data_IF_841552956229
#
_entry.id   IF_841552956229
#
_cell.length_a   1.000
_cell.length_b   1.000
_cell.length_c   1.000
_cell.angle_alpha   90.00
_cell.angle_beta   90.00
_cell.angle_gamma   90.00
#
_symmetry.space_group_name_H-M   'P 1'
#
loop_
_entity.id
_entity.type
_entity.pdbx_description
1 polymer ?
#
# COMPACT_ATOMS: atom_id res chain seq x y z
N UNK A 1 7.38 -27.81 19.87
CA UNK A 1 8.46 -28.85 19.29
C UNK A 1 7.92 -29.79 19.35
N UNK A 2 6.70 -29.50 18.90
CA UNK A 2 5.38 -30.75 18.77
C UNK A 2 4.60 -31.04 17.28
N UNK A 3 5.11 -30.68 16.28
CA UNK A 3 4.45 -30.37 15.31
C UNK A 3 4.94 -31.87 14.02
N UNK A 4 6.49 -31.99 14.67
CA UNK A 4 7.11 -33.11 13.77
C UNK A 4 7.57 -34.39 13.63
N UNK A 5 6.49 -34.85 14.96
CA UNK A 5 6.15 -36.25 15.34
C UNK A 5 4.67 -36.59 14.72
N UNK A 6 3.55 -36.04 14.23
CA UNK A 6 2.58 -36.07 13.76
C UNK A 6 2.90 -36.65 11.83
N UNK A 7 4.29 -36.28 11.30
CA UNK A 7 4.32 -36.54 10.21
C UNK A 7 5.00 -37.36 9.58
N UNK A 8 5.58 -38.53 10.52
CA UNK A 8 6.34 -39.68 10.25
C UNK A 8 6.02 -40.72 10.22
N UNK A 9 4.69 -41.11 10.64
CA UNK A 9 4.16 -42.27 9.71
C UNK A 9 3.04 -42.52 8.70
N UNK A 10 3.45 -41.42 7.36
CA UNK A 10 2.75 -41.59 6.37
C UNK A 10 4.28 -41.68 5.14
N UNK A 11 5.44 -41.45 5.37
CA UNK A 11 6.35 -41.91 4.66
C UNK A 11 7.06 -42.95 4.13
N UNK A 12 6.54 -44.10 5.56
CA UNK A 12 6.78 -45.52 5.28
C UNK A 12 6.39 -46.54 4.34
N UNK A 13 5.04 -45.77 4.32
CA UNK A 13 4.39 -47.13 2.90
C UNK A 13 4.09 -46.33 1.51
N UNK A 14 4.96 -45.84 0.84
CA UNK A 14 5.08 -45.86 -0.33
C UNK A 14 6.15 -46.06 -1.03
N UNK A 15 6.48 -47.56 -1.11
CA UNK A 15 7.41 -48.42 -2.04
C UNK A 15 7.07 -47.67 -3.49
N UNK A 16 6.41 -46.51 -3.93
CA UNK A 16 6.36 -45.90 -5.32
C UNK A 16 7.16 -44.88 -5.33
N UNK A 17 8.48 -44.91 -5.95
CA UNK A 17 9.43 -43.61 -6.16
C UNK A 17 8.66 -42.53 -7.00
N UNK A 18 7.68 -41.53 -6.75
CA UNK A 18 7.32 -40.38 -7.33
C UNK A 18 7.94 -40.04 -8.48
N UNK A 19 7.74 -39.78 -9.86
CA UNK A 19 8.87 -39.64 -10.85
C UNK A 19 9.66 -38.43 -10.42
N UNK A 20 10.38 -38.22 -10.30
CA UNK A 20 11.14 -36.73 -10.30
C UNK A 20 10.49 -35.68 -11.66
N UNK A 21 10.07 -36.09 -12.04
CA UNK A 21 8.74 -34.97 -12.64
C UNK A 21 8.12 -34.59 -12.31
N UNK A 22 7.43 -35.11 -11.30
CA UNK A 22 5.81 -34.94 -10.51
C UNK A 22 6.78 -33.77 -9.37
N UNK A 23 7.75 -34.49 -9.06
CA UNK A 23 8.31 -33.41 -7.77
C UNK A 23 8.65 -31.76 -8.41
N UNK A 24 9.14 -32.32 -9.52
CA UNK A 24 10.01 -30.61 -9.91
C UNK A 24 8.35 -30.32 -10.68
N UNK A 25 7.43 -30.35 -11.24
CA UNK A 25 5.99 -29.91 -11.55
C UNK A 25 5.21 -29.57 -10.54
N UNK A 26 5.84 -29.97 -8.95
CA UNK A 26 4.97 -29.79 -7.49
C UNK A 26 5.39 -28.30 -6.83
N UNK A 27 7.31 -28.67 -7.32
CA UNK A 27 8.27 -27.59 -7.18
C UNK A 27 7.96 -26.18 -7.43
N UNK A 28 7.87 -26.66 -9.02
CA UNK A 28 7.72 -25.13 -10.02
C UNK A 28 6.70 -24.70 -10.14
N UNK A 29 5.23 -25.55 -9.83
CA UNK A 29 4.14 -24.85 -10.09
C UNK A 29 3.60 -24.25 -8.98
N UNK A 30 4.38 -24.59 -7.61
CA UNK A 30 4.06 -23.82 -6.25
C UNK A 30 5.11 -22.42 -6.25
N UNK A 31 6.07 -22.18 -7.00
CA UNK A 31 6.93 -21.45 -7.41
C UNK A 31 6.43 -19.90 -8.39
N UNK A 32 5.78 -20.47 -9.30
CA UNK A 32 4.89 -19.75 -10.20
C UNK A 32 3.38 -19.47 -10.11
N UNK A 33 2.98 -19.72 -8.64
CA UNK A 33 1.77 -19.29 -9.08
C UNK A 33 1.57 -18.04 -9.45
N UNK A 34 0.44 -17.61 -10.53
CA UNK A 34 0.42 -16.85 -11.23
C UNK A 34 -0.51 -15.35 -10.37
N UNK A 35 0.77 -14.63 -9.95
CA UNK A 35 0.15 -13.64 -8.53
C UNK A 35 -1.05 -12.71 -9.26
N UNK A 36 -1.57 -12.96 -10.36
CA UNK A 36 -2.89 -12.34 -11.10
C UNK A 36 -4.25 -13.34 -10.38
N UNK A 37 -4.25 -14.71 -9.73
CA UNK A 37 -5.27 -14.85 -9.23
C UNK A 37 -5.55 -14.88 -7.37
N UNK A 38 -4.05 -14.58 -7.12
CA UNK A 38 -4.57 -14.46 -5.65
C UNK A 38 -4.60 -13.15 -5.49
N UNK A 39 -4.71 -12.02 -6.23
CA UNK A 39 -4.76 -10.47 -6.01
C UNK A 39 -6.56 -10.36 -6.57
N UNK A 40 -6.96 -11.18 -7.58
CA UNK A 40 -8.67 -10.48 -7.38
C UNK A 40 -9.65 -11.05 -6.58
N UNK A 41 -9.31 -12.06 -5.53
CA UNK A 41 -10.57 -13.03 -4.99
C UNK A 41 -10.77 -12.02 -3.59
N UNK A 42 -9.92 -10.89 -3.08
CA UNK A 42 -10.45 -11.05 -1.83
C UNK A 42 -10.71 -8.92 -1.70
N UNK A 43 -9.94 -8.37 -3.27
CA UNK A 43 -10.18 -6.78 -2.69
C UNK A 43 -11.17 -6.11 -2.30
N UNK A 44 -11.25 -5.64 -1.25
CA UNK A 44 -12.36 -5.06 -1.01
C UNK A 44 -12.54 -3.48 -1.31
N UNK A 45 -13.36 -2.98 -2.04
CA UNK A 45 -13.83 -1.74 -2.33
C UNK A 45 -13.27 -0.65 -2.14
N UNK A 46 -12.93 -0.75 -0.49
CA UNK A 46 -12.13 0.70 0.07
C UNK A 46 -10.54 0.39 -0.30
N UNK A 47 -10.26 -1.20 -0.29
CA UNK A 47 -8.78 -1.47 -0.68
C UNK A 47 -8.34 -0.63 -2.21
N UNK A 48 -9.13 -1.52 -2.69
CA UNK A 48 -9.21 -0.57 -4.61
C UNK A 48 -9.15 0.88 -4.47
N UNK A 49 -10.02 1.51 -4.25
CA UNK A 49 -10.29 2.98 -3.51
C UNK A 49 -8.77 3.54 -3.17
N UNK A 50 -7.90 3.13 -1.86
CA UNK A 50 -7.04 3.17 -1.30
C UNK A 50 -5.89 3.17 -2.73
N UNK A 51 -5.68 1.98 -3.56
CA UNK A 51 -4.52 2.08 -4.58
C UNK A 51 -4.88 3.51 -5.20
N UNK A 52 -5.95 3.72 -5.87
CA UNK A 52 -6.54 4.87 -6.67
C UNK A 52 -5.99 6.04 -5.69
N UNK A 53 -6.17 6.07 -4.95
CA UNK A 53 -5.67 7.96 -4.31
C UNK A 53 -4.49 7.62 -4.15
N UNK A 54 -3.57 6.43 -3.75
CA UNK A 54 -2.37 6.47 -3.68
C UNK A 54 -1.81 6.85 -4.93
N UNK A 55 -2.10 5.66 -6.32
CA UNK A 55 -1.96 6.50 -7.40
C UNK A 55 -1.98 7.83 -7.91
N UNK A 56 -2.73 8.65 -7.59
CA UNK A 56 -3.50 9.71 -7.97
C UNK A 56 -2.75 10.84 -6.81
N UNK A 57 -1.82 10.33 -5.74
CA UNK A 57 -0.92 11.21 -5.13
C UNK A 57 0.13 10.89 -5.83
N UNK A 58 0.74 10.04 -5.81
CA UNK A 58 1.82 9.59 -7.00
C UNK A 58 1.83 10.40 -8.31
N UNK A 59 1.32 10.91 -8.67
CA UNK A 59 0.90 11.38 -10.09
C UNK A 59 0.99 13.15 -9.64
N UNK A 60 0.15 13.58 -8.77
CA UNK A 60 -0.04 15.03 -8.19
C UNK A 60 1.55 15.11 -7.60
N UNK A 61 1.86 13.82 -7.05
CA UNK A 61 3.61 14.72 -6.85
C UNK A 61 4.47 14.91 -7.87
N UNK A 62 4.67 13.85 -8.70
CA UNK A 62 5.59 14.00 -9.46
C UNK A 62 5.18 15.29 -10.27
N UNK A 63 3.81 16.22 -10.78
CA UNK A 63 3.56 16.67 -11.24
C UNK A 63 4.20 18.60 -10.30
N UNK A 64 4.07 18.59 -9.00
CA UNK A 64 3.91 19.44 -8.18
C UNK A 64 5.92 19.39 -8.05
N UNK A 65 6.78 18.16 -8.02
CA UNK A 65 8.02 18.19 -7.73
C UNK A 65 8.88 19.37 -8.87
N UNK A 66 8.20 20.11 -10.26
CA UNK A 66 9.35 21.08 -10.70
C UNK A 66 9.13 21.89 -10.53
N UNK A 67 7.46 22.15 -9.30
CA UNK A 67 7.31 23.69 -9.43
C UNK A 67 7.49 23.97 -7.92
N UNK A 68 8.04 23.03 -7.42
CA UNK A 68 8.30 23.01 -5.94
C UNK A 68 10.05 23.93 -5.83
N UNK A 69 9.67 24.22 -4.48
CA UNK A 69 11.16 25.11 -4.00
C UNK A 69 12.44 24.16 -4.09
N UNK A 70 13.69 24.58 -4.42
CA UNK A 70 14.99 23.78 -4.66
C UNK A 70 15.21 23.24 -3.17
N UNK A 71 14.95 24.35 -2.52
CA UNK A 71 15.51 23.92 -1.18
C UNK A 71 15.48 22.49 -0.86
N UNK A 72 13.85 21.91 -0.98
CA UNK A 72 12.90 21.04 -0.05
C UNK A 72 12.84 19.75 -1.43
N UNK A 73 13.49 19.65 -2.85
CA UNK A 73 13.69 18.80 -3.46
C UNK A 73 13.83 17.54 -2.98
N UNK A 74 15.00 17.55 -2.10
CA UNK A 74 15.18 16.02 -1.73
C UNK A 74 14.08 15.52 -0.91
N UNK A 75 13.29 16.43 0.24
CA UNK A 75 12.47 15.65 0.77
C UNK A 75 11.27 15.53 -0.14
N UNK A 76 10.71 16.00 -0.73
CA UNK A 76 9.98 16.17 -2.12
C UNK A 76 9.79 14.36 -2.67
N UNK A 77 11.04 14.05 -2.99
CA UNK A 77 11.43 13.15 -3.69
C UNK A 77 11.61 12.04 -2.23
N UNK A 78 11.71 12.09 -1.68
CA UNK A 78 11.57 11.11 -0.43
C UNK A 78 10.28 10.73 0.07
N UNK A 79 9.81 11.52 0.10
CA UNK A 79 8.02 11.54 0.46
C UNK A 79 7.24 10.45 -1.03
N UNK A 80 7.67 11.22 -2.33
CA UNK A 80 6.92 10.40 -3.65
C UNK A 80 7.69 8.86 -3.39
N UNK A 81 9.12 8.95 -3.47
CA UNK A 81 9.40 6.95 -3.14
C UNK A 81 8.40 6.78 -2.67
N UNK A 82 8.21 7.04 -1.01
CA UNK A 82 7.49 6.50 0.24
C UNK A 82 6.42 6.43 -0.30
N UNK A 83 5.63 6.83 -1.21
CA UNK A 83 3.95 6.63 -2.09
C UNK A 83 4.01 6.00 -2.70
N UNK A 84 5.13 5.77 -3.61
CA UNK A 84 5.40 4.44 -4.32
C UNK A 84 5.40 3.32 -3.93
N UNK A 85 6.42 2.95 -2.94
CA UNK A 85 7.08 2.18 -2.42
C UNK A 85 5.50 1.49 -2.09
N UNK A 86 4.44 2.52 -1.26
CA UNK A 86 3.48 2.12 -0.66
C UNK A 86 2.29 1.33 -1.46
N UNK A 87 2.22 2.24 -2.76
CA UNK A 87 1.49 2.04 -3.87
C UNK A 87 2.01 0.38 -4.12
N UNK A 88 2.96 0.09 -4.68
CA UNK A 88 3.89 -1.45 -5.33
C UNK A 88 3.24 -2.05 -4.42
N UNK A 89 4.05 -2.15 -2.87
CA UNK A 89 3.30 -2.83 -1.85
C UNK A 89 1.87 -3.47 -1.77
N UNK A 90 1.17 -2.19 -1.49
CA UNK A 90 -0.75 -3.06 -1.67
C UNK A 90 -0.84 -3.01 -3.45
N UNK A 91 -0.34 -2.97 -3.88
CA UNK A 91 -0.85 -3.34 -5.58
C UNK A 91 -0.24 -4.76 -5.24
N UNK A 92 1.22 -5.41 -4.91
CA UNK A 92 0.85 -7.04 -4.46
C UNK A 92 0.12 -7.47 -3.63
N UNK A 93 -0.50 -6.78 -2.77
CA UNK A 93 -1.32 -7.37 -1.88
C UNK A 93 -0.80 -7.60 -0.18
N UNK A 94 0.36 -6.85 0.09
CA UNK A 94 0.86 -6.17 1.22
C UNK A 94 -0.09 -5.37 2.23
N UNK A 95 -1.16 -6.47 2.76
CA UNK A 95 -2.26 -5.26 3.39
C UNK A 95 -1.66 -4.80 4.51
N UNK A 96 -0.80 -5.28 5.01
CA UNK A 96 -0.02 -4.39 6.28
C UNK A 96 0.18 -3.18 6.24
N UNK A 97 0.56 -2.64 4.78
CA UNK A 97 1.13 -1.20 4.30
C UNK A 97 -0.31 -0.31 4.54
N UNK A 98 -1.13 -0.92 4.44
CA UNK A 98 -2.33 0.01 5.12
C UNK A 98 -2.36 0.63 6.06
N UNK A 99 -1.29 0.36 7.29
CA UNK A 99 -1.51 0.80 8.81
C UNK A 99 -0.13 1.53 8.36
N UNK A 100 0.27 1.73 7.36
CA UNK A 100 1.63 2.77 7.09
C UNK A 100 0.95 3.97 6.45
N UNK A 101 0.01 3.63 5.78
CA UNK A 101 -0.58 4.85 4.96
C UNK A 101 -1.22 6.09 5.49
N UNK A 102 -1.83 5.57 7.26
CA UNK A 102 -2.55 6.18 7.83
C UNK A 102 -1.98 7.51 8.90
N UNK A 103 -0.42 7.10 9.29
CA UNK A 103 0.54 7.88 10.18
C UNK A 103 1.25 9.08 9.05
N UNK A 104 1.49 8.16 7.89
CA UNK A 104 2.40 8.93 6.91
C UNK A 104 1.23 10.11 6.35
N UNK A 105 -0.30 9.81 5.67
CA UNK A 105 -0.70 10.59 5.54
C UNK A 105 -0.95 11.93 6.61
N UNK A 106 -0.83 11.59 7.68
CA UNK A 106 -1.34 12.44 9.08
C UNK A 106 -0.27 13.24 9.46
N UNK A 107 0.81 12.75 9.00
CA UNK A 107 2.36 13.85 9.57
C UNK A 107 2.42 14.79 8.11
N UNK A 108 1.76 14.99 6.99
CA UNK A 108 1.95 15.15 5.82
C UNK A 108 1.06 16.45 5.95
N UNK A 109 -0.49 16.31 6.14
CA UNK A 109 -1.39 16.98 7.07
C UNK A 109 -0.81 18.17 7.72
N UNK A 110 -0.15 17.10 9.20
CA UNK A 110 0.59 18.29 9.91
C UNK A 110 1.61 19.32 9.36
N UNK A 111 2.51 18.69 8.75
CA UNK A 111 3.91 19.46 8.06
C UNK A 111 3.49 20.28 7.37
N UNK A 112 2.37 20.34 6.48
CA UNK A 112 1.53 21.46 6.02
C UNK A 112 0.95 22.12 6.52
N UNK A 113 0.36 22.13 6.96
CA UNK A 113 -0.31 22.88 8.23
C UNK A 113 0.60 23.70 9.27
N UNK A 114 1.57 22.86 9.62
CA UNK A 114 2.71 23.78 10.48
C UNK A 114 4.01 24.56 9.66
N UNK A 115 3.99 24.54 8.37
CA UNK A 115 5.15 24.89 7.33
C UNK A 115 4.40 26.45 7.28
N UNK A 116 5.16 28.09 7.59
CA UNK A 116 4.94 29.29 6.88
C UNK A 116 4.68 29.10 5.95
N UNK A 117 5.27 28.90 5.05
CA UNK A 117 5.39 29.21 3.52
C UNK A 117 4.04 28.39 2.69
N UNK A 118 3.69 27.17 3.48
CA UNK A 118 2.69 26.64 2.40
C UNK A 118 1.14 27.27 3.16
N UNK A 119 1.06 27.59 4.95
CA UNK A 119 0.46 28.53 5.43
C UNK A 119 -0.17 29.52 4.53
N UNK A 120 1.04 30.49 3.98
CA UNK A 120 0.70 31.92 3.45
C UNK A 120 0.57 31.68 1.91
N UNK A 121 1.20 30.76 1.44
CA UNK A 121 0.57 30.35 0.19
C UNK A 121 -0.90 30.05 -0.19
N UNK A 122 -1.38 29.30 0.53
CA UNK A 122 -2.55 28.95 1.02
C UNK A 122 -3.67 30.41 1.04
N UNK A 123 -3.14 31.07 1.99
CA UNK A 123 -3.72 32.29 1.79
C UNK A 123 -3.56 33.06 1.12
N UNK A 124 -2.82 33.53 0.37
CA UNK A 124 -2.54 34.86 -0.38
C UNK A 124 -3.01 34.51 -1.82
N UNK A 125 -2.70 33.05 -2.44
CA UNK A 125 -2.97 32.36 -3.65
C UNK A 125 -1.86 33.14 -4.57
N UNK A 126 -1.16 33.44 -3.93
CA UNK A 126 0.09 34.45 -4.91
C UNK A 126 0.74 33.24 -6.08
N UNK A 127 0.77 32.13 -5.77
CA UNK A 127 0.57 31.08 -6.67
C UNK A 127 -0.42 30.05 -6.86
N UNK A 128 -1.59 30.52 -7.87
CA UNK A 128 -2.67 29.84 -7.83
C UNK A 128 -2.57 27.94 -7.72
N UNK A 129 -1.57 28.07 -9.40
CA UNK A 129 -1.55 26.36 -9.42
C UNK A 129 -0.92 26.08 -8.25
N UNK A 130 0.18 26.57 -7.39
CA UNK A 130 1.01 25.97 -6.58
C UNK A 130 0.04 25.39 -5.43
N UNK A 131 -1.02 27.04 -5.10
CA UNK A 131 -2.20 26.69 -3.70
C UNK A 131 -3.48 25.26 -3.95
N UNK A 132 -3.50 25.04 -5.27
CA UNK A 132 -4.35 24.31 -5.43
C UNK A 132 -3.65 22.60 -5.53
N UNK A 133 -2.56 22.89 -6.18
CA UNK A 133 -1.86 21.74 -5.83
C UNK A 133 -1.32 20.88 -4.15
N UNK A 134 -1.52 22.18 -3.55
CA UNK A 134 -1.14 21.65 -1.91
C UNK A 134 -2.17 21.64 -1.39
N UNK A 135 -3.49 22.23 -1.90
CA UNK A 135 -4.59 22.03 -0.94
C UNK A 135 -5.33 20.61 -1.63
N UNK A 136 -5.34 20.36 -3.00
CA UNK A 136 -5.53 18.96 -3.11
C UNK A 136 -5.06 17.52 -2.91
N UNK A 137 -3.13 18.02 -3.02
CA UNK A 137 -2.43 16.47 -2.96
C UNK A 137 -1.66 16.45 -1.31
N UNK A 138 -1.31 17.87 -0.99
CA UNK A 138 -1.20 17.88 0.59
C UNK A 138 -2.41 17.59 1.93
N UNK A 139 -4.00 17.93 1.29
CA UNK A 139 -4.57 17.77 2.23
C UNK A 139 -5.92 16.72 2.11
N UNK A 140 -6.41 16.98 0.78
CA UNK A 140 -7.90 16.13 0.01
C UNK A 140 -7.16 14.72 0.13
N UNK A 141 -6.17 14.42 -0.88
CA UNK A 141 -6.03 12.90 -0.90
C UNK A 141 -4.76 12.64 0.11
N UNK A 142 -4.54 13.41 0.94
CA UNK A 142 -4.70 12.46 2.35
C UNK A 142 -5.42 12.43 3.18
N UNK A 143 -6.48 13.24 3.44
CA UNK A 143 -7.65 12.71 3.83
C UNK A 143 -7.98 11.68 3.54
N UNK A 144 -8.28 11.57 1.96
CA UNK A 144 -8.73 10.49 1.27
C UNK A 144 -7.74 8.90 1.61
N UNK A 145 -6.90 8.90 1.56
CA UNK A 145 -5.98 8.01 1.83
C UNK A 145 -6.32 7.54 3.48
N UNK A 146 -6.42 8.24 4.28
CA UNK A 146 -6.99 8.04 5.76
C UNK A 146 -8.14 7.47 6.21
N UNK A 147 -9.04 7.99 5.33
CA UNK A 147 -10.46 7.18 5.07
C UNK A 147 -10.26 6.14 4.46
N UNK A 148 -10.11 5.83 3.36
CA UNK A 148 -10.02 4.61 2.82
C UNK A 148 -9.15 3.55 2.89
N UNK A 149 -7.68 3.93 3.80
CA UNK A 149 -7.11 2.84 4.37
C UNK A 149 -7.91 2.38 5.76
N UNK A 150 -8.29 3.34 6.68
CA UNK A 150 -9.00 2.97 7.81
C UNK A 150 -10.51 1.87 7.47
N UNK A 151 -11.27 2.57 6.39
CA UNK A 151 -12.53 1.98 6.13
C UNK A 151 -11.68 0.41 5.89
N UNK A 152 -10.70 0.18 4.77
CA UNK A 152 -10.35 -0.84 5.14
C UNK A 152 -9.43 -2.28 5.63
N UNK A 153 -9.10 -1.57 6.48
CA UNK A 153 -8.35 -2.31 7.64
C UNK A 153 -9.71 -2.89 8.62
N UNK A 154 -11.01 -2.21 9.06
CA UNK A 154 -12.00 -2.49 9.59
C UNK A 154 -12.49 -3.45 9.02
N UNK A 155 -12.75 -3.28 7.45
CA UNK A 155 -13.40 -4.24 6.98
C UNK A 155 -13.16 -5.59 6.86
N UNK A 156 -11.60 -5.53 7.20
CA UNK A 156 -10.52 -6.42 7.28
C UNK A 156 -10.59 -7.41 8.71
N UNK A 157 -10.87 -6.24 9.84
CA UNK A 157 -11.06 -7.20 10.96
C UNK A 157 -12.47 -8.11 10.67
N UNK A 158 -13.60 -7.17 10.76
CA UNK A 158 -14.68 -7.44 11.00
C UNK A 158 -15.10 -8.99 9.92
N UNK A 159 -13.80 -9.73 8.81
CA UNK A 159 -14.14 -11.04 8.09
C UNK A 159 -13.53 -11.78 9.08
N UNK A 160 -12.40 -11.12 9.67
CA UNK A 160 -11.76 -12.39 10.25
C UNK A 160 -12.57 -13.02 11.43
N UNK A 161 -13.46 -11.78 12.06
CA UNK A 161 -14.20 -12.40 13.39
C UNK A 161 -15.22 -13.09 12.96
N UNK A 162 -15.83 -12.84 11.75
CA UNK A 162 -16.77 -13.68 11.13
C UNK A 162 -16.28 -15.24 10.75
N UNK A 163 -14.93 -15.18 10.28
CA UNK A 163 -14.65 -16.60 9.66
C UNK A 163 -13.85 -17.62 11.13
N UNK A 164 -14.22 -16.73 12.17
CA UNK A 164 -13.50 -17.55 13.64
C UNK A 164 -14.66 -17.94 14.42
N UNK A 165 -16.13 -17.62 14.34
CA UNK A 165 -17.14 -17.44 14.87
C UNK A 165 -17.84 -18.75 13.81
#
# INVERSE_FOLDING_TARGET
>A
MSIFYQMMPLIENQKGGWPIQDMLKYRIGNIFMPMGKIITKQMDSYYRATLVVLFSIATVGLIAIPFGNPKFIDRAIVLELSFVTLFVLLWRGYSKALFVCIPLATVIIVGNSLAPPHVNLMMTFSKPLNAVILVVGGYVLQGALIYTSLRSLLNMRSRRLAASA
#
